data_IF_888146481462
#
_entry.id   IF_888146481462
#
_cell.length_a   1.000
_cell.length_b   1.000
_cell.length_c   1.000
_cell.angle_alpha   90.00
_cell.angle_beta   90.00
_cell.angle_gamma   90.00
#
_symmetry.space_group_name_H-M   'P 1'
#
loop_
_entity.id
_entity.type
_entity.pdbx_description
1 polymer ?
#
# COMPACT_ATOMS: atom_id res chain seq x y z
N UNK A 1 21.44 -20.48 28.13
CA UNK A 1 20.42 -19.48 28.08
C UNK A 1 19.67 -19.69 27.00
N UNK A 2 18.45 -20.43 27.40
CA UNK A 2 17.72 -21.01 26.52
C UNK A 2 16.55 -19.74 26.35
N UNK A 3 16.44 -18.84 25.06
CA UNK A 3 15.57 -18.06 24.91
C UNK A 3 14.33 -18.83 24.69
N UNK A 4 13.11 -18.93 25.23
CA UNK A 4 12.13 -18.98 24.89
C UNK A 4 11.22 -18.51 23.47
N UNK A 5 11.33 -18.57 22.54
CA UNK A 5 11.08 -18.18 21.46
C UNK A 5 9.22 -17.90 21.57
N UNK A 6 8.60 -16.92 21.36
CA UNK A 6 7.61 -16.41 21.71
C UNK A 6 6.49 -17.46 20.76
N UNK A 7 5.27 -18.23 20.85
CA UNK A 7 4.30 -18.60 20.48
C UNK A 7 3.64 -17.91 19.89
N UNK A 8 4.25 -17.12 19.06
CA UNK A 8 3.16 -15.86 18.25
C UNK A 8 3.10 -16.51 16.91
N UNK A 9 2.54 -16.70 16.02
CA UNK A 9 1.86 -16.96 15.02
C UNK A 9 2.89 -17.89 13.79
N UNK A 10 3.00 -19.03 14.13
CA UNK A 10 2.97 -20.29 12.90
C UNK A 10 1.76 -20.42 11.92
N UNK A 11 1.78 -19.31 10.99
CA UNK A 11 0.75 -20.13 9.39
C UNK A 11 0.37 -21.65 9.68
N UNK A 12 -1.04 -21.81 9.60
CA UNK A 12 -1.07 -23.19 9.60
C UNK A 12 -0.55 -23.45 7.94
N UNK A 13 0.27 -24.57 7.84
CA UNK A 13 1.09 -25.66 7.08
C UNK A 13 0.84 -25.64 5.77
N UNK A 14 -1.36 -25.32 5.71
CA UNK A 14 -1.22 -25.95 4.08
C UNK A 14 -2.68 -25.03 3.85
N UNK A 15 -2.48 -23.53 4.25
CA UNK A 15 -3.39 -22.92 3.79
C UNK A 15 -3.28 -21.01 3.28
N UNK A 16 -3.80 -21.23 1.72
CA UNK A 16 -3.25 -19.83 1.11
C UNK A 16 -4.42 -19.13 2.12
N UNK A 17 -3.61 -17.96 2.28
CA UNK A 17 -4.25 -16.66 2.78
C UNK A 17 -5.82 -16.60 2.68
N UNK A 18 -7.16 -16.68 2.44
CA UNK A 18 -8.02 -16.42 2.40
C UNK A 18 -8.50 -15.09 1.59
N UNK A 19 -8.69 -14.64 0.46
CA UNK A 19 -8.82 -13.75 -0.59
C UNK A 19 -9.44 -12.58 -0.08
N UNK A 20 -10.25 -12.49 0.87
CA UNK A 20 -11.31 -11.83 1.71
C UNK A 20 -10.47 -11.26 3.29
N UNK A 21 -9.01 -11.63 3.45
CA UNK A 21 -8.19 -11.39 4.24
C UNK A 21 -6.88 -10.87 3.33
N UNK A 22 -7.43 -11.06 2.46
CA UNK A 22 -5.74 -10.61 1.78
C UNK A 22 -6.78 -8.94 1.33
N UNK A 23 -6.15 -7.92 1.99
CA UNK A 23 -5.92 -6.72 2.00
C UNK A 23 -5.14 -5.98 1.41
N UNK A 24 -5.32 -5.95 0.18
CA UNK A 24 -4.13 -4.97 -1.28
C UNK A 24 -4.28 -3.70 -0.78
N UNK A 25 -4.56 -3.53 0.35
CA UNK A 25 -4.52 -2.21 0.53
C UNK A 25 -4.82 -2.24 2.32
N UNK A 26 -4.74 -1.19 3.20
CA UNK A 26 -4.58 -0.87 4.59
C UNK A 26 -6.10 0.13 3.98
N UNK A 27 -7.03 -0.01 4.55
CA UNK A 27 -8.65 0.73 4.28
C UNK A 27 -8.58 2.23 4.08
N UNK A 28 -7.37 3.12 4.43
CA UNK A 28 -6.91 4.52 4.41
C UNK A 28 -6.87 4.76 2.61
N UNK A 29 -7.38 6.44 2.57
CA UNK A 29 -7.85 6.92 1.63
C UNK A 29 -5.77 7.48 0.71
N UNK A 30 -6.21 7.53 -0.66
CA UNK A 30 -4.66 7.44 -0.73
C UNK A 30 -4.09 8.34 -1.03
N UNK A 31 -2.72 8.27 -0.72
CA UNK A 31 -2.18 9.91 0.39
C UNK A 31 -1.18 10.03 -1.27
N UNK A 32 -0.79 11.82 -1.50
CA UNK A 32 0.20 12.04 -2.89
C UNK A 32 1.00 11.28 -2.67
N UNK A 33 1.71 10.96 -1.41
CA UNK A 33 2.90 10.11 -1.52
C UNK A 33 2.74 8.95 -1.84
N UNK A 34 1.67 8.12 -1.78
CA UNK A 34 1.46 6.93 -2.57
C UNK A 34 1.69 6.81 -3.81
N UNK A 35 1.16 7.84 -4.83
CA UNK A 35 1.22 8.17 -5.99
C UNK A 35 2.19 8.42 -6.58
N UNK A 36 2.80 8.69 -5.98
CA UNK A 36 4.46 9.50 -6.17
C UNK A 36 5.37 8.04 -6.02
N UNK A 37 4.95 7.52 -5.18
CA UNK A 37 5.68 6.40 -4.82
C UNK A 37 5.59 4.98 -5.82
N UNK A 38 4.55 4.92 -6.66
CA UNK A 38 3.87 4.01 -7.26
C UNK A 38 3.96 4.34 -8.96
N UNK A 39 4.41 6.25 -9.16
CA UNK A 39 5.09 6.23 -10.16
C UNK A 39 6.44 6.01 -10.33
N UNK A 40 6.90 5.59 -9.80
CA UNK A 40 8.13 5.44 -9.12
C UNK A 40 10.04 6.79 -9.42
N UNK A 41 8.81 7.38 -8.65
CA UNK A 41 9.25 9.26 -8.24
C UNK A 41 9.85 9.02 -6.90
N UNK A 42 10.72 10.02 -7.25
CA UNK A 42 11.21 10.33 -5.20
C UNK A 42 10.32 11.47 -4.97
N UNK A 43 10.34 11.82 -3.78
CA UNK A 43 9.24 12.34 -2.77
C UNK A 43 9.74 14.14 -2.75
N UNK A 44 9.87 14.13 -4.02
CA UNK A 44 10.24 15.92 -4.23
C UNK A 44 9.00 16.65 -3.98
N UNK A 45 8.78 18.31 -3.55
CA UNK A 45 7.92 19.15 -2.99
C UNK A 45 6.97 18.89 -4.42
N UNK A 46 7.64 19.65 -5.88
CA UNK A 46 7.12 19.45 -7.28
C UNK A 46 6.54 18.17 -7.23
N UNK A 47 6.82 16.70 -7.27
CA UNK A 47 6.22 15.85 -7.40
C UNK A 47 4.98 15.56 -6.63
N UNK A 48 5.20 16.08 -5.39
CA UNK A 48 4.04 15.61 -4.55
C UNK A 48 2.90 17.00 -5.01
N UNK A 49 3.28 18.18 -5.07
CA UNK A 49 2.12 18.61 -5.57
C UNK A 49 1.50 18.19 -7.23
N UNK A 50 1.88 17.77 -7.68
CA UNK A 50 1.55 16.80 -9.10
C UNK A 50 0.71 15.89 -8.76
N UNK A 51 1.30 15.15 -7.63
CA UNK A 51 0.21 13.96 -7.24
C UNK A 51 -1.40 15.04 -6.71
N UNK A 52 -0.86 15.36 -5.61
CA UNK A 52 -2.56 16.80 -5.00
C UNK A 52 -2.95 16.79 -5.75
N UNK A 53 -2.67 17.48 -7.36
CA UNK A 53 -3.31 17.65 -8.78
C UNK A 53 -4.01 16.43 -8.99
N UNK A 54 -3.52 15.30 -9.14
CA UNK A 54 -3.74 14.11 -9.93
C UNK A 54 -4.75 14.08 -8.79
N UNK A 55 -4.92 13.36 -7.76
CA UNK A 55 -5.89 12.97 -6.57
C UNK A 55 -7.05 13.84 -6.72
N UNK A 56 -7.31 15.63 -6.91
CA UNK A 56 -8.20 16.30 -7.04
C UNK A 56 -9.30 15.98 -8.00
N UNK A 57 -8.38 15.66 -8.77
CA UNK A 57 -9.00 15.69 -10.49
C UNK A 57 -9.46 14.32 -10.64
N UNK A 58 -8.91 12.80 -10.19
CA UNK A 58 -9.18 11.70 -10.46
C UNK A 58 -9.80 10.91 -9.15
N UNK A 59 -9.47 11.34 -8.11
CA UNK A 59 -9.81 10.40 -6.87
C UNK A 59 -8.67 9.31 -6.72
N UNK A 60 -9.32 8.47 -6.30
CA UNK A 60 -9.08 6.98 -5.37
C UNK A 60 -8.16 6.34 -7.28
N UNK A 61 -9.47 6.38 -7.93
CA UNK A 61 -8.83 6.05 -9.15
C UNK A 61 -7.59 6.53 -10.12
N UNK A 62 -7.14 7.45 -9.44
CA UNK A 62 -5.80 7.85 -9.80
C UNK A 62 -4.60 6.97 -9.76
N UNK A 63 -4.73 6.04 -8.64
CA UNK A 63 -3.59 4.87 -8.76
C UNK A 63 -4.18 3.82 -9.33
N UNK A 64 -5.16 3.33 -9.23
CA UNK A 64 -5.91 2.20 -10.43
C UNK A 64 -5.39 2.50 -11.75
N UNK A 65 -5.45 3.53 -12.07
CA UNK A 65 -4.70 3.98 -13.78
C UNK A 65 -3.72 3.77 -13.86
N UNK A 66 -2.73 4.78 -12.62
CA UNK A 66 -1.49 4.57 -13.28
C UNK A 66 -0.55 3.14 -12.88
N UNK A 67 -1.22 1.96 -12.20
CA UNK A 67 -0.92 0.73 -12.27
C UNK A 67 -1.25 -0.11 -13.41
N UNK A 68 -0.70 -0.85 -14.23
CA UNK A 68 -0.98 -1.73 -15.32
C UNK A 68 -1.77 -3.17 -15.00
#
# INVERSE_FOLDING_TARGET
MSTSEPHASRPPEDRATPDRLLHARTGTDVSPEDLVLASGKDLTPHNLEWARRKLAAEGAAALEKLLP
#
